data_IF_170568626092
#
_entry.id   IF_170568626092
#
_cell.length_a   1.000
_cell.length_b   1.000
_cell.length_c   1.000
_cell.angle_alpha   90.00
_cell.angle_beta   90.00
_cell.angle_gamma   90.00
#
_symmetry.space_group_name_H-M   'P 1'
#
loop_
_entity.id
_entity.type
_entity.pdbx_description
1 polymer ?
#
# COMPACT_ATOMS: atom_id res chain seq x y z
N UNK A 1 9.48 -40.05 -4.12
CA UNK A 1 8.55 -39.51 -3.09
C UNK A 1 8.53 -38.08 -3.91
N UNK A 2 7.05 -37.60 -4.22
CA UNK A 2 7.46 -36.08 -5.19
C UNK A 2 6.25 -35.14 -4.26
N UNK A 3 7.45 -34.30 -3.34
CA UNK A 3 6.80 -33.32 -2.82
C UNK A 3 5.44 -32.49 -3.80
N UNK A 4 4.25 -32.79 -3.38
CA UNK A 4 3.42 -31.88 -4.00
C UNK A 4 3.83 -30.29 -3.39
N UNK A 5 4.57 -29.93 -3.96
CA UNK A 5 4.07 -28.01 -3.25
C UNK A 5 2.76 -27.60 -3.33
N UNK A 6 2.05 -27.56 -2.25
CA UNK A 6 0.76 -27.37 -2.74
C UNK A 6 0.82 -25.53 -2.84
N UNK A 7 0.09 -25.26 -4.23
CA UNK A 7 0.46 -24.11 -4.78
C UNK A 7 -0.80 -23.55 -3.77
N UNK A 8 -1.04 -22.57 -2.66
CA UNK A 8 -1.89 -22.00 -2.43
C UNK A 8 -2.99 -21.12 -3.03
N UNK A 9 -4.52 -21.15 -2.96
CA UNK A 9 -5.33 -20.99 -3.46
C UNK A 9 -5.11 -19.43 -3.15
N UNK A 10 -5.99 -18.69 -4.44
CA UNK A 10 -6.04 -17.11 -4.16
C UNK A 10 -7.01 -16.64 -2.72
N UNK A 11 -7.92 -17.76 -2.94
CA UNK A 11 -8.93 -17.56 -1.44
C UNK A 11 -8.03 -17.89 0.31
N UNK A 12 -7.08 -18.61 -0.39
CA UNK A 12 -6.52 -18.75 0.69
C UNK A 12 -5.41 -17.29 1.38
N UNK A 13 -4.90 -17.13 0.43
CA UNK A 13 -3.91 -16.16 0.40
C UNK A 13 -4.41 -14.43 0.96
N UNK A 14 -5.85 -14.56 0.09
CA UNK A 14 -6.28 -13.22 0.35
C UNK A 14 -6.66 -13.37 1.93
N UNK A 15 -7.66 -14.17 2.20
CA UNK A 15 -7.56 -14.74 3.43
C UNK A 15 -6.43 -14.44 5.07
N UNK A 16 -5.42 -14.53 4.56
CA UNK A 16 -4.25 -14.27 5.13
C UNK A 16 -3.68 -12.91 5.05
N UNK A 17 -3.75 -11.99 4.46
CA UNK A 17 -3.65 -10.72 3.74
C UNK A 17 -4.32 -9.90 4.70
N UNK A 18 -3.66 -8.88 5.50
CA UNK A 18 -4.04 -7.17 5.92
C UNK A 18 -3.71 -6.25 4.86
N UNK A 19 -5.04 -5.54 4.28
CA UNK A 19 -4.46 -4.11 3.55
C UNK A 19 -4.24 -3.06 4.44
N UNK A 20 -3.40 -2.72 4.39
CA UNK A 20 -3.15 -1.00 4.65
C UNK A 20 -3.02 0.06 3.79
N UNK A 21 -4.04 0.53 3.97
CA UNK A 21 -4.57 2.36 3.09
C UNK A 21 -3.89 3.25 3.81
N UNK A 22 -2.96 3.39 2.88
CA UNK A 22 -2.58 5.11 3.44
C UNK A 22 -2.99 6.73 3.22
N UNK A 23 -3.76 6.84 4.11
CA UNK A 23 -5.09 7.79 3.88
C UNK A 23 -4.18 9.39 4.68
N UNK A 24 -3.06 9.21 4.46
CA UNK A 24 -2.75 10.63 5.30
C UNK A 24 -1.80 11.89 4.73
N UNK A 25 -1.71 11.94 3.76
CA UNK A 25 -0.90 12.64 2.55
C UNK A 25 -2.21 14.32 2.51
N UNK A 26 -1.44 15.13 2.71
CA UNK A 26 -1.97 16.62 2.63
C UNK A 26 -2.76 17.12 1.63
N UNK A 27 -2.42 16.52 0.38
CA UNK A 27 -2.75 16.55 -1.09
C UNK A 27 -2.95 17.90 -1.00
N UNK A 28 -1.80 18.56 -1.11
CA UNK A 28 -1.99 20.30 -1.22
C UNK A 28 -2.24 20.52 -3.39
N UNK A 29 -1.63 19.41 -3.81
CA UNK A 29 -1.59 19.27 -5.74
C UNK A 29 -3.25 19.80 -6.04
N UNK A 30 -3.83 19.27 -4.95
CA UNK A 30 -5.42 19.29 -5.57
C UNK A 30 -5.94 21.01 -4.77
N UNK A 31 -5.67 21.58 -4.56
CA UNK A 31 -5.96 22.96 -3.96
C UNK A 31 -7.38 23.05 -2.68
N UNK A 32 -7.74 24.03 -3.85
CA UNK A 32 -9.34 23.98 -2.80
C UNK A 32 -10.01 22.55 -2.32
N UNK A 33 -10.17 21.40 -3.14
CA UNK A 33 -10.56 20.70 -3.11
C UNK A 33 -9.93 19.55 -1.86
N UNK A 34 -8.68 19.95 -1.56
CA UNK A 34 -8.18 19.55 -0.15
C UNK A 34 -8.01 20.30 1.07
N UNK A 35 -8.55 21.88 0.39
CA UNK A 35 -8.67 22.82 1.55
C UNK A 35 -9.44 22.40 2.56
N UNK A 36 -10.59 21.34 2.85
CA UNK A 36 -10.69 21.00 4.07
C UNK A 36 -11.45 19.57 4.36
N UNK A 37 -10.44 18.91 3.50
CA UNK A 37 -10.74 17.43 3.57
C UNK A 37 -9.30 16.81 3.56
N UNK A 38 -8.85 15.46 3.71
CA UNK A 38 -7.99 14.93 2.70
C UNK A 38 -8.24 14.30 1.35
N UNK A 39 -7.12 14.13 0.60
CA UNK A 39 -7.42 13.67 -0.98
C UNK A 39 -8.24 12.26 -0.75
N UNK A 40 -7.95 11.61 -0.32
CA UNK A 40 -8.90 10.37 -0.06
C UNK A 40 -9.98 10.67 -0.18
N UNK A 41 -10.73 11.61 0.42
CA UNK A 41 -12.07 12.09 0.91
C UNK A 41 -12.69 12.92 -0.31
N UNK A 42 -11.51 13.35 -1.34
CA UNK A 42 -12.57 13.80 -2.46
C UNK A 42 -13.48 13.23 -3.04
N UNK A 43 -14.82 14.10 -3.55
CA UNK A 43 -15.69 13.10 -4.12
C UNK A 43 -15.03 12.56 -5.88
N UNK A 44 -15.26 11.69 -6.31
CA UNK A 44 -15.06 11.57 -7.60
C UNK A 44 -16.43 10.58 -8.03
N UNK A 45 -16.81 11.10 -9.40
CA UNK A 45 -18.10 10.45 -9.84
C UNK A 45 -19.27 10.35 -9.66
N UNK A 46 -19.34 11.72 -8.49
CA UNK A 46 -20.91 12.26 -8.22
C UNK A 46 -20.88 11.49 -6.66
N UNK A 47 -21.79 10.21 -6.28
CA UNK A 47 -21.67 9.87 -5.40
C UNK A 47 -19.94 9.18 -4.26
N UNK A 48 -19.31 8.40 -5.31
CA UNK A 48 -17.84 7.97 -4.89
C UNK A 48 -16.85 8.74 -4.09
N UNK A 49 -16.12 8.43 -3.33
CA UNK A 49 -14.73 8.91 -2.83
C UNK A 49 -13.32 8.53 -3.63
N UNK A 50 -12.70 9.12 -3.73
CA UNK A 50 -11.23 8.44 -4.08
C UNK A 50 -10.86 7.18 -3.57
N UNK A 51 -11.10 7.11 -2.39
CA UNK A 51 -11.07 6.01 -1.39
C UNK A 51 -11.56 5.28 -1.88
N UNK A 52 -12.80 4.84 -2.52
CA UNK A 52 -14.00 3.90 -2.33
C UNK A 52 -13.08 3.23 -3.58
N UNK A 53 -12.45 3.33 -4.59
CA UNK A 53 -11.93 2.57 -5.52
C UNK A 53 -10.59 1.82 -4.72
N UNK A 54 -9.89 1.82 -4.55
CA UNK A 54 -8.95 1.25 -3.76
C UNK A 54 -9.38 -0.02 -2.58
N UNK A 55 -10.67 0.54 -1.93
CA UNK A 55 -11.53 -0.29 -0.98
C UNK A 55 -12.18 -1.24 -1.89
N UNK A 56 -12.88 -1.02 -3.14
CA UNK A 56 -13.49 -1.98 -3.69
C UNK A 56 -12.54 -2.78 -4.27
N UNK A 57 -11.08 -2.29 -4.99
CA UNK A 57 -9.75 -3.38 -5.35
C UNK A 57 -10.13 -4.30 -4.45
N UNK A 58 -9.83 -3.79 -3.15
CA UNK A 58 -9.31 -4.83 -2.08
C UNK A 58 -10.92 -6.04 -1.53
N UNK A 59 -11.89 -5.46 -1.82
CA UNK A 59 -13.32 -6.49 -1.65
C UNK A 59 -13.53 -7.18 -2.74
N UNK A 60 -13.31 -6.35 -4.06
CA UNK A 60 -13.57 -7.31 -5.47
C UNK A 60 -12.25 -8.54 -5.65
N UNK A 61 -11.13 -8.41 -4.78
CA UNK A 61 -10.00 -9.27 -5.09
C UNK A 61 -9.97 -9.88 -3.99
N UNK A 62 -11.29 -10.22 -2.72
CA UNK A 62 -11.42 -11.23 -1.67
C UNK A 62 -10.49 -11.11 -0.40
N UNK A 63 -9.54 -9.77 -0.19
CA UNK A 63 -9.29 -8.86 0.86
C UNK A 63 -10.33 -8.31 1.65
N UNK A 64 -10.15 -9.03 2.88
CA UNK A 64 -11.38 -8.98 3.95
C UNK A 64 -10.99 -7.75 5.42
N UNK A 65 -9.92 -8.01 5.40
CA UNK A 65 -8.89 -7.23 6.65
C UNK A 65 -8.70 -6.39 5.98
N UNK A 66 -9.04 -4.82 6.64
CA UNK A 66 -8.31 -3.38 5.67
C UNK A 66 -8.30 -2.53 7.15
N UNK A 67 -6.96 -2.24 6.99
CA UNK A 67 -6.45 -0.91 7.93
C UNK A 67 -6.76 0.20 7.30
N UNK A 68 -7.32 1.62 7.32
CA UNK A 68 -7.31 3.20 7.21
C UNK A 68 -6.30 3.88 7.47
N UNK A 69 -5.36 4.29 7.39
CA UNK A 69 -4.43 4.84 8.57
C UNK A 69 -4.46 6.35 7.76
N UNK A 70 -5.06 7.45 8.58
CA UNK A 70 -5.20 8.34 8.56
C UNK A 70 -4.63 9.49 9.26
N UNK A 71 -4.19 10.36 9.27
CA UNK A 71 -3.80 11.78 9.71
C UNK A 71 -4.13 12.86 9.43
N UNK A 72 -4.26 13.62 8.04
CA UNK A 72 -4.57 14.74 8.04
C UNK A 72 -5.89 14.95 7.46
N UNK A 73 -6.79 16.10 8.12
CA UNK A 73 -7.89 16.67 7.91
C UNK A 73 -8.61 15.33 8.06
N UNK A 74 -9.00 13.88 8.18
CA UNK A 74 -9.67 13.09 8.33
C UNK A 74 -11.18 12.48 8.79
N UNK A 75 -11.71 13.82 9.50
CA UNK A 75 -12.76 14.03 9.83
C UNK A 75 -13.99 12.93 9.14
N UNK A 76 -13.64 13.93 7.37
CA UNK A 76 -14.87 13.71 6.34
C UNK A 76 -14.82 11.97 5.44
N UNK A 77 -13.58 11.87 5.82
CA UNK A 77 -13.02 10.19 5.28
C UNK A 77 -13.35 9.65 6.70
N UNK A 78 -13.14 9.90 7.60
CA UNK A 78 -13.77 8.75 8.77
C UNK A 78 -15.43 8.44 8.71
N UNK A 79 -15.97 9.75 8.34
CA UNK A 79 -17.57 9.70 8.86
C UNK A 79 -18.31 9.19 7.23
N UNK A 80 -16.73 9.02 5.94
CA UNK A 80 -17.42 8.47 4.70
C UNK A 80 -17.00 6.64 4.92
N UNK A 81 -16.27 6.58 5.22
CA UNK A 81 -15.79 5.00 5.58
C UNK A 81 -17.02 4.51 6.92
N UNK A 82 -17.01 4.63 7.83
CA UNK A 82 -18.12 4.12 8.79
C UNK A 82 -19.60 4.27 8.20
N UNK A 83 -19.91 5.85 7.28
CA UNK A 83 -21.34 4.91 6.64
C UNK A 83 -21.52 3.93 5.54
N UNK A 84 -20.18 4.23 4.59
CA UNK A 84 -19.80 3.07 3.40
C UNK A 84 -19.73 1.84 3.51
N UNK A 85 -18.89 1.50 4.03
CA UNK A 85 -18.10 0.55 4.43
C UNK A 85 -18.37 -0.26 5.69
N UNK A 86 -19.65 0.01 5.98
CA UNK A 86 -19.70 -0.81 7.49
C UNK A 86 -20.68 -2.08 7.11
N UNK A 87 -20.67 -2.65 6.28
CA UNK A 87 -21.29 -3.92 6.07
C UNK A 87 -20.32 -5.53 5.73
N UNK A 88 -19.60 -4.87 6.48
CA UNK A 88 -18.02 -6.23 6.94
C UNK A 88 -18.83 -6.50 8.11
N UNK A 89 -18.93 -7.74 7.92
CA UNK A 89 -18.90 -8.96 8.79
C UNK A 89 -18.23 -9.08 10.05
N UNK A 90 -18.08 -8.26 10.81
CA UNK A 90 -17.29 -8.12 11.78
C UNK A 90 -16.72 -9.12 12.84
N UNK A 91 -18.16 -10.20 13.06
CA UNK A 91 -18.12 -11.07 13.43
C UNK A 91 -17.31 -12.76 12.75
N UNK A 92 -17.11 -12.29 11.58
CA UNK A 92 -16.35 -13.59 10.97
C UNK A 92 -14.89 -12.48 10.35
N UNK A 93 -14.43 -11.67 11.58
CA UNK A 93 -12.85 -11.24 11.39
C UNK A 93 -13.08 -10.16 9.71
N UNK A 94 -13.85 -10.11 9.55
CA UNK A 94 -13.81 -8.97 8.08
C UNK A 94 -14.17 -7.38 8.71
N UNK A 95 -13.40 -6.64 8.37
CA UNK A 95 -13.17 -5.22 8.77
C UNK A 95 -12.72 -4.48 7.49
N UNK A 96 -13.62 -2.66 7.93
CA UNK A 96 -12.29 -1.78 7.39
C UNK A 96 -12.66 -0.95 8.79
N UNK A 97 -11.03 -1.03 9.39
CA UNK A 97 -11.08 0.03 10.16
C UNK A 97 -10.36 1.52 10.45
N UNK A 98 -10.19 2.09 11.40
CA UNK A 98 -9.68 3.35 10.70
C UNK A 98 -8.17 3.39 11.69
N UNK A 99 -7.51 3.70 11.72
CA UNK A 99 -6.28 3.99 12.08
C UNK A 99 -5.83 5.36 11.83
N UNK A 100 -6.34 6.09 13.06
CA UNK A 100 -5.98 7.45 12.96
C UNK A 100 -4.49 7.47 13.74
N UNK A 101 -3.93 8.62 13.47
CA UNK A 101 -2.35 8.76 13.77
C UNK A 101 -3.00 8.90 15.83
N UNK A 102 -1.90 8.91 16.73
CA UNK A 102 -2.27 8.60 17.96
C UNK A 102 -1.18 8.97 19.14
N UNK A 103 0.45 9.40 18.68
CA UNK A 103 1.50 9.95 19.08
C UNK A 103 1.36 8.71 20.11
N UNK A 104 1.72 7.04 19.70
CA UNK A 104 1.52 6.12 20.78
C UNK A 104 2.87 6.34 20.99
N UNK A 105 3.61 5.96 20.44
CA UNK A 105 5.78 5.94 20.66
C UNK A 105 6.61 7.43 20.89
N UNK A 106 6.04 8.19 20.43
CA UNK A 106 6.74 9.98 20.67
C UNK A 106 5.53 10.77 20.73
N UNK A 107 5.62 12.17 20.98
CA UNK A 107 5.17 13.18 20.74
C UNK A 107 4.61 13.59 18.82
N UNK A 108 4.74 12.64 18.20
CA UNK A 108 5.03 13.62 17.00
C UNK A 108 3.84 12.25 15.98
N UNK A 109 3.40 13.32 15.56
CA UNK A 109 2.52 12.58 14.26
C UNK A 109 3.57 11.48 13.27
N UNK A 110 2.88 11.03 12.40
CA UNK A 110 3.73 9.99 11.12
C UNK A 110 4.79 10.66 11.11
N UNK A 111 5.60 10.93 10.63
CA UNK A 111 6.83 10.89 10.35
C UNK A 111 6.59 11.12 8.63
N UNK A 112 6.64 9.83 8.69
CA UNK A 112 6.64 9.21 6.55
C UNK A 112 5.56 8.10 6.82
N UNK A 113 6.20 7.21 5.72
CA UNK A 113 4.94 6.14 5.16
C UNK A 113 5.30 5.26 5.95
N UNK A 114 6.84 4.73 6.11
CA UNK A 114 7.00 3.95 6.86
C UNK A 114 6.81 3.82 8.21
N UNK A 115 6.96 4.96 9.03
CA UNK A 115 6.85 5.26 10.08
C UNK A 115 5.20 5.11 10.92
N UNK A 116 4.24 5.51 9.42
CA UNK A 116 2.55 5.17 10.00
C UNK A 116 2.44 3.33 10.18
N UNK A 117 3.07 3.03 9.21
CA UNK A 117 3.14 1.29 9.22
C UNK A 117 3.74 0.82 10.95
N UNK A 118 4.78 1.52 11.75
CA UNK A 118 5.65 1.06 12.28
C UNK A 118 4.92 1.08 13.97
N UNK A 119 4.13 2.53 13.79
CA UNK A 119 3.06 2.99 14.71
C UNK A 119 1.95 2.03 15.32
N UNK A 120 1.73 1.60 13.90
CA UNK A 120 0.33 0.26 14.14
C UNK A 120 1.18 -1.47 14.37
N UNK A 121 2.34 -1.04 14.56
CA UNK A 121 3.21 -2.84 14.59
C UNK A 121 1.81 -3.63 15.57
N UNK A 122 1.36 -3.61 16.62
CA UNK A 122 0.80 -4.07 17.88
C UNK A 122 -0.64 -4.23 17.57
N UNK A 123 -1.19 -3.34 16.34
CA UNK A 123 -2.45 -3.95 16.03
C UNK A 123 -2.47 -5.24 14.91
N UNK A 124 -1.03 -4.30 14.31
CA UNK A 124 -1.13 -5.50 12.60
C UNK A 124 -0.57 -6.84 13.39
N UNK A 125 0.22 -6.88 14.22
CA UNK A 125 0.43 -8.45 15.25
C UNK A 125 -0.74 -9.11 15.49
N UNK A 126 -2.16 -8.29 15.86
CA UNK A 126 -3.13 -9.20 16.56
C UNK A 126 -3.87 -9.76 15.74
N UNK A 127 -4.05 -9.46 14.20
CA UNK A 127 -4.47 -9.81 13.07
C UNK A 127 -3.54 -11.33 12.73
N UNK A 128 -2.37 -11.15 13.23
CA UNK A 128 -1.42 -12.73 12.76
C UNK A 128 -1.67 -12.59 11.13
N UNK A 129 -1.34 -11.59 10.20
CA UNK A 129 -1.55 -11.70 8.56
C UNK A 129 0.00 -12.78 7.87
N UNK A 130 -0.33 -13.14 7.18
CA UNK A 130 1.08 -14.11 7.01
C UNK A 130 1.34 -12.79 5.70
N UNK A 131 0.78 -12.17 4.88
CA UNK A 131 1.39 -10.80 4.16
C UNK A 131 0.44 -9.61 4.44
N UNK A 132 0.94 -8.57 4.48
CA UNK A 132 0.49 -7.02 4.13
C UNK A 132 0.39 -6.38 3.26
N UNK A 133 -0.51 -5.96 2.98
CA UNK A 133 -0.41 -5.15 1.29
C UNK A 133 -0.62 -4.23 1.99
N UNK A 134 0.48 -3.38 1.16
CA UNK A 134 0.19 -1.64 1.39
C UNK A 134 -0.09 -0.70 0.49
N UNK A 135 -1.26 -0.04 0.15
CA UNK A 135 -1.52 0.63 -0.80
C UNK A 135 -2.02 2.14 -0.39
N UNK A 136 -2.04 3.49 -1.71
CA UNK A 136 -2.18 4.60 -1.85
C UNK A 136 -3.72 4.79 -1.64
N UNK A 137 -4.21 5.38 -0.69
CA UNK A 137 -5.53 5.89 -0.73
C UNK A 137 -5.74 7.28 -1.09
N UNK A 138 -4.88 7.31 -2.28
CA UNK A 138 -5.25 8.62 -3.56
C UNK A 138 -5.52 8.38 -4.52
N UNK A 139 -5.41 7.03 -5.53
CA UNK A 139 -5.05 6.26 -6.74
C UNK A 139 -6.67 5.69 -7.15
N UNK A 140 -7.05 6.47 -8.35
CA UNK A 140 -7.85 5.83 -9.39
C UNK A 140 -7.27 4.69 -9.86
N UNK A 141 -7.28 3.65 -10.08
CA UNK A 141 -7.23 2.69 -10.56
C UNK A 141 -7.91 0.81 -10.15
N UNK A 142 -8.48 -0.19 -11.06
CA UNK A 142 -9.30 -1.10 -11.23
C UNK A 142 -7.37 -1.86 -11.33
N UNK A 143 -7.89 -3.04 -9.80
CA UNK A 143 -6.65 -4.27 -9.88
C UNK A 143 -7.27 -5.55 -9.29
N UNK A 144 -7.09 -6.83 -9.39
CA UNK A 144 -7.50 -7.50 -8.39
C UNK A 144 -6.14 -8.28 -8.07
N UNK A 145 -5.87 -7.59 -6.96
CA UNK A 145 -4.56 -8.39 -6.11
C UNK A 145 -4.44 -9.57 -5.60
N UNK A 146 -5.53 -10.42 -5.76
CA UNK A 146 -5.23 -11.66 -5.83
C UNK A 146 -4.67 -12.79 -6.43
N UNK A 147 -4.26 -11.84 -8.03
CA UNK A 147 -3.13 -12.04 -8.90
C UNK A 147 -1.82 -11.88 -8.41
N UNK A 148 -1.62 -11.07 -7.66
CA UNK A 148 -0.45 -10.21 -7.06
C UNK A 148 -0.08 -11.11 -6.27
N UNK A 149 -0.70 -11.27 -5.30
CA UNK A 149 -0.64 -12.21 -4.14
C UNK A 149 -0.15 -13.86 -4.09
N UNK A 150 -0.44 -14.11 -5.45
CA UNK A 150 -0.35 -15.09 -5.99
C UNK A 150 1.15 -15.38 -6.35
N UNK A 151 1.70 -14.71 -7.61
CA UNK A 151 3.17 -13.93 -7.73
C UNK A 151 3.72 -13.95 -6.37
N UNK A 152 3.91 -13.10 -5.59
CA UNK A 152 4.18 -13.06 -4.35
C UNK A 152 4.51 -14.25 -3.74
N UNK A 153 3.79 -15.23 -3.36
CA UNK A 153 3.31 -16.21 -3.11
C UNK A 153 4.62 -17.51 -3.48
N UNK A 154 4.51 -17.58 -4.78
CA UNK A 154 4.97 -18.45 -5.60
C UNK A 154 6.91 -17.86 -6.08
N UNK A 155 6.59 -16.84 -6.05
CA UNK A 155 8.53 -16.74 -6.30
C UNK A 155 8.79 -16.72 -5.11
N UNK A 156 8.19 -16.56 -3.82
CA UNK A 156 9.19 -16.35 -2.25
C UNK A 156 9.74 -15.36 -2.29
N UNK A 157 9.75 -14.17 -2.90
CA UNK A 157 10.07 -12.55 -2.35
C UNK A 157 9.80 -12.22 -1.01
N UNK A 158 10.40 -11.38 -0.11
CA UNK A 158 10.18 -10.75 0.85
C UNK A 158 9.38 -9.29 0.44
N UNK A 159 9.68 -8.52 -0.83
CA UNK A 159 8.57 -7.64 -1.39
C UNK A 159 8.17 -8.05 -2.59
N UNK A 160 6.86 -7.50 -3.15
CA UNK A 160 6.17 -7.30 -4.29
C UNK A 160 5.52 -6.12 -4.53
N UNK A 161 6.02 -5.31 -5.85
CA UNK A 161 5.50 -4.34 -6.20
C UNK A 161 5.17 -3.85 -7.44
N UNK A 162 3.66 -3.27 -6.88
CA UNK A 162 3.28 -3.24 -8.75
C UNK A 162 3.68 -1.95 -9.24
N UNK A 163 3.53 -2.51 -10.94
CA UNK A 163 4.40 -1.70 -11.59
C UNK A 163 3.81 -1.07 -12.41
N UNK A 164 3.85 0.12 -13.39
CA UNK A 164 3.20 0.38 -14.47
C UNK A 164 4.43 0.70 -15.61
N UNK A 165 4.25 0.44 -16.63
CA UNK A 165 4.98 0.63 -17.84
C UNK A 165 4.61 2.13 -18.08
N UNK A 166 5.35 2.84 -18.56
CA UNK A 166 5.42 4.95 -18.62
C UNK A 166 6.36 4.74 -19.70
N UNK A 167 6.09 5.81 -20.69
CA UNK A 167 7.56 6.54 -21.23
C UNK A 167 8.14 7.02 -20.64
N UNK A 168 9.87 6.84 -20.57
CA UNK A 168 10.97 7.34 -20.02
C UNK A 168 10.39 9.38 -19.59
N UNK A 169 10.50 9.53 -20.47
CA UNK A 169 10.23 10.70 -19.96
C UNK A 169 8.85 11.61 -18.93
N UNK A 170 8.00 10.29 -18.62
CA UNK A 170 7.09 10.63 -17.55
C UNK A 170 7.34 10.35 -16.38
N UNK A 171 8.26 9.15 -15.94
CA UNK A 171 8.57 8.62 -15.01
C UNK A 171 9.85 9.04 -14.30
N UNK A 172 10.06 10.34 -15.10
CA UNK A 172 11.13 11.45 -13.37
C UNK A 172 9.89 11.64 -12.64
N UNK A 173 8.49 11.21 -12.79
CA UNK A 173 7.98 12.07 -11.86
C UNK A 173 7.21 10.79 -10.06
N UNK A 174 8.15 9.98 -10.57
CA UNK A 174 7.35 8.45 -10.05
C UNK A 174 8.55 7.78 -9.81
N UNK A 175 8.90 7.07 -8.46
CA UNK A 175 9.49 5.76 -7.86
C UNK A 175 9.89 4.48 -9.24
N UNK A 176 10.95 4.44 -9.78
CA UNK A 176 11.19 3.55 -10.92
C UNK A 176 11.98 2.69 -10.31
N UNK A 177 11.95 1.74 -11.17
CA UNK A 177 12.39 0.41 -10.38
C UNK A 177 13.36 0.05 -12.00
N UNK A 178 14.58 -0.15 -11.32
CA UNK A 178 15.29 -1.06 -12.54
C UNK A 178 15.35 -2.51 -11.80
N UNK A 179 15.15 -3.09 -12.88
CA UNK A 179 14.56 -4.75 -12.70
C UNK A 179 15.96 -5.70 -13.42
N UNK A 180 16.52 -7.16 -13.53
CA UNK A 180 16.73 -7.88 -14.05
C UNK A 180 15.67 -8.36 -15.07
N UNK A 181 16.49 -9.29 -15.97
CA UNK A 181 15.40 -10.26 -17.30
C UNK A 181 14.28 -10.90 -16.43
N UNK A 182 14.89 -11.33 -15.20
CA UNK A 182 13.58 -11.69 -14.42
C UNK A 182 12.61 -11.38 -13.49
N UNK A 183 12.86 -9.77 -13.85
CA UNK A 183 11.59 -8.98 -12.91
C UNK A 183 12.37 -8.80 -11.82
N UNK A 184 13.39 -9.53 -11.00
CA UNK A 184 13.76 -9.22 -10.04
C UNK A 184 14.40 -8.18 -10.06
N UNK A 185 13.86 -7.01 -8.58
CA UNK A 185 14.11 -5.28 -8.51
C UNK A 185 15.64 -5.52 -8.01
N UNK A 186 16.75 -4.59 -8.97
CA UNK A 186 17.84 -4.49 -8.96
C UNK A 186 17.87 -3.05 -7.92
N UNK A 187 17.17 -2.45 -8.33
CA UNK A 187 17.88 -0.70 -7.58
C UNK A 187 15.65 0.23 -8.16
N UNK A 188 15.90 0.59 -6.84
CA UNK A 188 14.59 1.68 -6.78
C UNK A 188 15.09 2.86 -6.92
N UNK A 189 14.87 3.92 -7.51
CA UNK A 189 14.85 5.33 -7.45
C UNK A 189 14.07 6.11 -7.23
N UNK A 190 13.66 7.25 -6.43
CA UNK A 190 12.60 8.16 -5.89
C UNK A 190 12.84 9.05 -7.17
N UNK A 191 12.11 9.36 -8.37
CA UNK A 191 12.26 10.34 -8.79
C UNK A 191 12.98 10.80 -9.58
N UNK A 192 14.05 10.15 -10.46
CA UNK A 192 14.94 10.04 -11.38
C UNK A 192 14.99 10.82 -12.15
N UNK A 193 16.27 11.97 -12.64
CA UNK A 193 16.30 12.73 -13.89
C UNK A 193 16.30 11.95 -14.96
N UNK A 194 17.03 11.34 -14.88
CA UNK A 194 17.04 10.14 -16.21
C UNK A 194 16.53 8.86 -15.90
N UNK A 195 15.25 8.20 -16.01
CA UNK A 195 15.11 7.14 -15.27
C UNK A 195 15.65 5.66 -16.28
N UNK A 196 15.88 4.33 -15.70
CA UNK A 196 15.92 3.21 -16.43
C UNK A 196 15.33 2.48 -17.27
N UNK A 197 15.96 2.30 -18.36
CA UNK A 197 14.86 1.64 -19.04
C UNK A 197 14.29 0.12 -18.59
N UNK A 198 13.48 -0.12 -19.10
CA UNK A 198 12.71 -1.19 -18.43
C UNK A 198 13.88 -2.65 -19.54
N UNK A 199 13.50 -3.44 -19.48
CA UNK A 199 14.32 -4.54 -20.33
C UNK A 199 13.74 -5.14 -21.51
N UNK A 200 14.23 -4.91 -22.68
CA UNK A 200 13.66 -5.06 -23.61
C UNK A 200 12.76 -3.79 -24.32
N UNK A 201 12.39 -2.93 -24.01
CA UNK A 201 12.03 -1.86 -24.13
C UNK A 201 13.14 -0.10 -23.89
N UNK A 202 13.77 0.25 -24.40
CA UNK A 202 14.50 1.11 -24.02
C UNK A 202 13.86 2.61 -23.98
N UNK A 203 12.55 2.80 -24.71
CA UNK A 203 11.93 4.08 -24.32
C UNK A 203 11.08 3.99 -23.28
N UNK A 204 10.73 2.51 -22.52
CA UNK A 204 9.85 2.56 -21.54
C UNK A 204 11.05 2.29 -20.05
N UNK A 205 9.94 2.73 -18.96
CA UNK A 205 10.38 2.62 -17.76
C UNK A 205 9.46 1.93 -16.81
N UNK A 206 9.07 1.16 -16.08
CA UNK A 206 8.72 0.92 -14.66
C UNK A 206 8.46 1.67 -13.20
N UNK A 207 7.14 2.07 -13.62
CA UNK A 207 6.89 3.02 -12.96
C UNK A 207 6.48 2.83 -11.23
N UNK A 208 6.71 2.79 -9.93
CA UNK A 208 6.07 2.66 -8.70
C UNK A 208 4.51 2.58 -8.48
N UNK A 209 2.98 2.21 -8.86
CA UNK A 209 2.06 2.27 -8.71
C UNK A 209 1.86 2.77 -7.01
N UNK A 210 2.72 2.23 -5.97
CA UNK A 210 2.50 2.92 -4.51
C UNK A 210 1.53 1.27 -3.98
N UNK A 211 1.66 0.21 -4.42
CA UNK A 211 1.29 -0.89 -4.31
C UNK A 211 2.45 -1.86 -3.84
N UNK A 212 2.66 -1.84 -2.62
CA UNK A 212 3.10 -3.28 -2.36
C UNK A 212 3.09 -4.59 -1.41
N UNK A 213 2.95 -5.54 -1.65
CA UNK A 213 2.95 -6.57 -0.81
C UNK A 213 4.36 -6.71 -0.37
N UNK A 214 4.30 -7.61 1.22
CA UNK A 214 5.41 -7.70 2.24
C UNK A 214 4.80 -9.31 2.86
N UNK A 215 5.89 -10.36 2.57
CA UNK A 215 6.06 -11.23 3.60
C UNK A 215 5.79 -10.25 5.21
N UNK A 216 5.37 -11.09 6.22
CA UNK A 216 4.81 -9.67 7.22
C UNK A 216 6.11 -9.96 8.20
N UNK A 217 6.42 -10.93 8.36
CA UNK A 217 8.01 -11.35 8.98
C UNK A 217 9.14 -9.96 8.73
N UNK A 218 9.34 -10.09 7.81
CA UNK A 218 10.40 -9.10 6.61
C UNK A 218 9.80 -7.97 6.86
N UNK A 219 8.94 -7.57 6.75
CA UNK A 219 8.26 -5.99 6.95
C UNK A 219 8.75 -5.54 8.75
N UNK A 220 8.04 -6.29 9.62
CA UNK A 220 7.79 -6.24 10.86
C UNK A 220 9.37 -5.64 10.86
N UNK A 221 10.23 -6.38 10.40
CA UNK A 221 12.52 -6.65 10.92
C UNK A 221 12.51 -5.47 10.69
N UNK A 222 12.35 -4.97 9.40
CA UNK A 222 12.68 -3.73 8.28
C UNK A 222 11.94 -2.24 9.02
N UNK A 223 10.77 -2.64 9.41
CA UNK A 223 9.75 -1.18 10.27
C UNK A 223 10.68 -1.02 11.37
N UNK A 224 11.53 -2.08 12.11
CA UNK A 224 11.95 -2.15 13.84
C UNK A 224 13.51 -1.38 13.28
N UNK A 225 14.11 -1.95 12.07
CA UNK A 225 15.59 -1.19 11.93
C UNK A 225 15.45 0.09 11.33
N UNK A 226 14.46 0.26 10.42
CA UNK A 226 14.48 1.56 9.74
C UNK A 226 13.90 2.43 11.20
N UNK A 227 13.42 2.17 12.50
CA UNK A 227 13.03 3.29 13.47
C UNK A 227 14.10 3.44 14.21
N UNK A 228 15.50 2.38 13.89
CA UNK A 228 16.19 2.30 14.74
C UNK A 228 17.74 3.27 14.09
N UNK A 229 16.79 3.70 12.57
CA UNK A 229 18.46 4.54 12.01
C UNK A 229 18.16 5.81 12.20
N UNK A 230 18.66 6.59 12.69
CA UNK A 230 18.83 7.85 12.61
C UNK A 230 18.93 8.70 11.68
N UNK A 231 19.30 8.09 9.87
CA UNK A 231 19.19 9.20 9.10
C UNK A 231 18.24 8.58 8.29
N UNK A 232 17.46 7.69 8.22
CA UNK A 232 15.95 7.19 7.84
C UNK A 232 15.29 8.82 7.80
N UNK A 233 14.47 8.87 6.14
CA UNK A 233 13.45 9.55 6.15
C UNK A 233 11.86 9.27 6.67
N UNK A 234 12.13 7.59 7.04
CA UNK A 234 10.66 7.25 7.21
C UNK A 234 9.39 7.02 6.15
N UNK A 235 10.43 6.92 4.73
CA UNK A 235 9.49 6.84 4.18
C UNK A 235 9.73 5.22 3.20
N UNK A 236 8.77 4.88 2.68
CA UNK A 236 9.29 3.14 1.64
C UNK A 236 9.89 3.95 0.26
N UNK A 237 10.03 5.00 -0.05
CA UNK A 237 10.34 5.43 -1.36
C UNK A 237 11.82 5.52 -1.54
N UNK A 238 12.43 5.76 0.17
CA UNK A 238 13.66 6.66 0.30
C UNK A 238 14.48 5.54 0.88
N UNK A 239 13.89 4.53 1.68
CA UNK A 239 14.98 3.89 2.72
C UNK A 239 14.55 2.66 2.25
#
# INVERSE_FOLDING_TARGET
MKYYCETKSATELTRKTLALVLAGGEGSRLKDLTRWRAKPAVPFGGKYRIIDFVLSNCVNSGIRKIGVLTQYKSHSLIRHIQRAWSFMRFEVGEFVEIMPAQQRVDKDWYLGTADSLYQNLDIMRRHTPEYVLVLGGDHIYSMDYSKMLVEHANSGADVTIGCIEVPRLEARGFGVMSVDETFKITKFTEKPNDPDAMPGKPDKALASMGIYIFSTEFLFQKLIEDRDNPNSTRDFGKD
#
